data_IF_916616405739
#
_entry.id   IF_916616405739
#
_cell.length_a   1.000
_cell.length_b   1.000
_cell.length_c   1.000
_cell.angle_alpha   90.00
_cell.angle_beta   90.00
_cell.angle_gamma   90.00
#
_symmetry.space_group_name_H-M   'P 1'
#
loop_
_entity.id
_entity.type
_entity.pdbx_description
1 polymer ?
#
# COMPACT_ATOMS: atom_id res chain seq x y z
N UNK A 1 -7.81 -27.64 14.13
CA UNK A 1 -6.31 -26.79 13.74
C UNK A 1 -6.87 -25.54 14.28
N UNK A 2 -5.45 -25.07 14.82
CA UNK A 2 -5.11 -23.65 15.54
C UNK A 2 -5.27 -22.61 14.63
N UNK A 3 -6.34 -21.96 15.16
CA UNK A 3 -6.99 -20.98 14.25
C UNK A 3 -6.29 -19.47 14.53
N UNK A 4 -5.59 -19.26 15.75
CA UNK A 4 -4.48 -18.44 16.11
C UNK A 4 -3.45 -18.03 15.67
N UNK A 5 -2.59 -19.24 14.63
CA UNK A 5 -2.03 -19.10 13.73
C UNK A 5 -1.85 -18.46 12.09
N UNK A 6 -3.48 -18.58 11.87
CA UNK A 6 -3.73 -18.22 10.43
C UNK A 6 -3.92 -16.93 10.44
N UNK A 7 -2.72 -16.13 9.48
CA UNK A 7 -3.00 -14.96 9.22
C UNK A 7 -3.63 -14.60 7.38
N UNK A 8 -3.57 -15.62 6.72
CA UNK A 8 -3.76 -15.95 5.45
C UNK A 8 -4.57 -16.98 4.88
N UNK A 9 -5.79 -16.94 4.47
CA UNK A 9 -6.50 -17.94 3.70
C UNK A 9 -6.48 -17.91 2.27
N UNK A 10 -5.83 -18.63 1.37
CA UNK A 10 -6.32 -18.75 0.28
C UNK A 10 -7.17 -19.74 -0.28
N UNK A 11 -7.87 -19.17 -0.81
CA UNK A 11 -9.24 -19.66 -1.63
C UNK A 11 -9.04 -20.46 -2.98
N UNK A 12 -9.40 -21.40 -3.24
CA UNK A 12 -10.02 -21.86 -4.62
C UNK A 12 -11.23 -21.38 -4.77
N UNK A 13 -11.92 -21.54 -6.34
CA UNK A 13 -13.04 -21.23 -6.48
C UNK A 13 -14.24 -22.30 -6.65
N UNK A 14 -14.28 -22.99 -7.76
CA UNK A 14 -14.82 -23.26 -8.26
C UNK A 14 -15.09 -24.73 -6.98
N UNK A 15 -16.27 -25.36 -7.18
CA UNK A 15 -16.52 -26.74 -6.02
C UNK A 15 -15.91 -26.37 -5.02
N UNK A 16 -15.22 -24.98 -4.59
CA UNK A 16 -14.73 -24.82 -3.11
C UNK A 16 -15.29 -23.48 -2.43
N UNK A 17 -15.14 -22.16 -3.01
CA UNK A 17 -15.79 -21.00 -2.47
C UNK A 17 -17.51 -21.07 -2.99
N UNK A 18 -17.60 -21.60 -4.29
CA UNK A 18 -19.37 -21.59 -5.03
C UNK A 18 -18.90 -23.18 -5.46
N UNK A 19 -20.71 -23.23 -5.44
CA UNK A 19 -21.33 -24.78 -6.16
C UNK A 19 -20.92 -24.79 -7.74
N UNK A 20 -20.53 -25.39 -8.15
CA UNK A 20 -20.63 -24.74 -9.99
C UNK A 20 -18.88 -24.70 -10.69
N UNK A 21 -18.68 -24.80 -11.74
CA UNK A 21 -17.48 -24.73 -12.49
C UNK A 21 -17.84 -23.27 -13.39
N UNK A 22 -17.40 -22.14 -12.98
CA UNK A 22 -18.00 -20.89 -13.56
C UNK A 22 -18.04 -20.47 -15.37
N UNK A 23 -16.75 -21.63 -15.86
CA UNK A 23 -16.98 -21.41 -17.63
C UNK A 23 -17.92 -22.71 -17.96
N UNK A 24 -18.79 -23.49 -16.97
CA UNK A 24 -19.56 -24.61 -17.52
C UNK A 24 -21.26 -24.48 -17.11
N UNK A 25 -21.18 -23.03 -16.24
CA UNK A 25 -22.45 -23.04 -15.36
C UNK A 25 -22.95 -21.96 -14.95
N UNK A 26 -24.08 -21.95 -14.34
CA UNK A 26 -24.42 -21.02 -13.69
C UNK A 26 -23.67 -21.34 -11.74
N UNK A 27 -23.17 -20.55 -10.91
CA UNK A 27 -22.35 -20.98 -9.97
C UNK A 27 -23.08 -20.05 -9.09
N UNK A 28 -23.19 -20.65 -7.51
CA UNK A 28 -23.78 -20.49 -6.25
C UNK A 28 -22.76 -20.24 -5.37
N UNK A 29 -23.07 -18.87 -4.56
CA UNK A 29 -22.03 -18.91 -3.02
C UNK A 29 -22.28 -19.98 -2.29
N UNK A 30 -20.94 -20.56 -1.52
CA UNK A 30 -20.97 -21.36 -0.23
C UNK A 30 -21.40 -20.30 1.03
N UNK A 31 -22.68 -20.39 1.09
CA UNK A 31 -22.85 -19.01 2.12
C UNK A 31 -21.83 -19.54 3.87
N UNK A 32 -21.25 -20.59 3.85
CA UNK A 32 -20.49 -20.55 4.72
C UNK A 32 -18.47 -19.76 4.62
N UNK A 33 -18.56 -20.13 3.73
CA UNK A 33 -17.01 -19.52 3.06
C UNK A 33 -17.50 -18.17 2.74
N UNK A 34 -18.20 -17.99 2.22
CA UNK A 34 -18.74 -16.12 2.16
C UNK A 34 -19.17 -15.60 3.58
N UNK A 35 -19.48 -16.13 4.60
CA UNK A 35 -19.44 -16.01 6.23
C UNK A 35 -18.03 -15.83 6.89
N UNK A 36 -17.29 -17.00 6.47
CA UNK A 36 -16.20 -17.17 7.21
C UNK A 36 -14.48 -15.88 6.11
N UNK A 37 -15.01 -15.37 5.62
CA UNK A 37 -14.46 -14.65 4.11
C UNK A 37 -14.72 -12.89 5.13
N UNK A 38 -15.79 -12.79 5.39
CA UNK A 38 -16.37 -11.63 6.29
C UNK A 38 -15.33 -11.68 7.69
N UNK A 39 -16.10 -12.80 8.69
CA UNK A 39 -15.33 -13.24 10.05
C UNK A 39 -13.99 -13.05 10.06
N UNK A 40 -13.31 -14.28 9.37
CA UNK A 40 -11.77 -13.92 9.21
C UNK A 40 -11.24 -12.64 8.87
N UNK A 41 -11.67 -11.76 8.08
CA UNK A 41 -11.55 -10.05 8.11
C UNK A 41 -12.00 -9.24 9.37
N UNK A 42 -12.42 -9.16 9.97
CA UNK A 42 -12.93 -8.95 11.17
C UNK A 42 -12.30 -9.32 12.03
N UNK A 43 -11.72 -10.64 12.33
CA UNK A 43 -10.34 -11.09 13.14
C UNK A 43 -8.85 -10.91 12.54
N UNK A 44 -8.61 -9.81 11.16
CA UNK A 44 -7.68 -9.27 11.32
C UNK A 44 -6.62 -10.89 10.41
N UNK A 45 -7.08 -11.68 9.75
CA UNK A 45 -7.06 -12.58 8.75
C UNK A 45 -7.72 -12.22 7.63
N UNK A 46 -6.41 -12.40 6.55
CA UNK A 46 -6.86 -11.49 5.19
C UNK A 46 -6.83 -12.94 4.26
N UNK A 47 -7.75 -12.67 3.09
CA UNK A 47 -8.01 -13.63 2.11
C UNK A 47 -7.90 -13.33 0.99
N UNK A 48 -7.26 -14.54 0.39
CA UNK A 48 -6.48 -14.31 -0.98
C UNK A 48 -7.35 -15.52 -1.86
N UNK A 49 -7.35 -15.66 -3.16
CA UNK A 49 -7.58 -16.53 -3.83
C UNK A 49 -6.68 -16.81 -5.31
N UNK A 50 -6.54 -18.59 -5.16
CA UNK A 50 -5.45 -19.19 -5.96
C UNK A 50 -6.75 -20.00 -6.96
N UNK A 51 -6.90 -20.07 -7.80
CA UNK A 51 -7.75 -20.45 -8.13
C UNK A 51 -7.24 -20.79 -10.37
N UNK A 52 -7.73 -21.78 -11.13
CA UNK A 52 -7.43 -22.07 -12.08
C UNK A 52 -8.60 -21.98 -13.26
N UNK A 53 -8.80 -20.63 -13.29
CA UNK A 53 -10.00 -20.03 -14.25
C UNK A 53 -9.27 -18.67 -15.08
N UNK A 54 -10.73 -18.29 -15.51
CA UNK A 54 -10.08 -16.72 -16.21
C UNK A 54 -10.90 -15.70 -15.07
N UNK A 55 -9.66 -14.57 -15.07
CA UNK A 55 -9.94 -13.76 -14.36
C UNK A 55 -10.71 -12.78 -13.93
N UNK A 56 -11.48 -12.10 -15.55
CA UNK A 56 -12.42 -11.01 -15.60
C UNK A 56 -13.46 -12.15 -14.84
N UNK A 57 -13.96 -13.65 -15.31
CA UNK A 57 -15.82 -13.22 -14.98
C UNK A 57 -15.26 -13.91 -13.38
N UNK A 58 -14.73 -14.70 -13.01
CA UNK A 58 -14.57 -14.47 -11.45
C UNK A 58 -14.75 -13.69 -10.55
N UNK A 59 -13.67 -12.64 -10.95
CA UNK A 59 -14.06 -11.03 -9.92
C UNK A 59 -15.10 -10.32 -10.41
N UNK A 60 -15.91 -10.65 -11.95
CA UNK A 60 -17.11 -10.19 -11.76
C UNK A 60 -18.46 -10.41 -10.70
N UNK A 61 -17.91 -12.22 -10.62
CA UNK A 61 -19.36 -12.83 -9.78
C UNK A 61 -18.79 -12.40 -8.44
N UNK A 62 -17.71 -12.31 -7.68
CA UNK A 62 -17.58 -12.26 -6.80
C UNK A 62 -17.88 -10.02 -6.53
N UNK A 63 -18.11 -9.53 -7.30
CA UNK A 63 -18.69 -8.11 -7.75
C UNK A 63 -19.95 -8.11 -7.17
N UNK A 64 -20.92 -8.95 -7.57
CA UNK A 64 -22.15 -9.48 -8.00
C UNK A 64 -22.71 -9.21 -6.13
N UNK A 65 -21.38 -10.60 -5.60
CA UNK A 65 -21.78 -10.91 -4.48
C UNK A 65 -20.95 -9.55 -3.39
N UNK A 66 -20.71 -8.48 -3.63
CA UNK A 66 -20.09 -7.49 -2.79
C UNK A 66 -19.15 -8.23 -2.07
N UNK A 67 -18.12 -9.21 -2.65
CA UNK A 67 -16.93 -10.01 -1.79
C UNK A 67 -15.56 -9.68 -1.99
N UNK A 68 -15.74 -8.83 -3.23
CA UNK A 68 -14.18 -8.92 -4.05
C UNK A 68 -13.53 -7.86 -3.56
N UNK A 69 -14.08 -6.92 -2.39
CA UNK A 69 -13.17 -6.07 -1.68
C UNK A 69 -12.23 -6.30 -0.58
N UNK A 70 -12.70 -7.92 -0.39
CA UNK A 70 -12.44 -8.78 1.07
C UNK A 70 -11.32 -9.08 0.07
N UNK A 71 -10.59 -9.74 -1.24
CA UNK A 71 -9.34 -10.74 -1.33
C UNK A 71 -8.55 -9.70 -1.82
N UNK A 72 -7.65 -9.83 -1.32
CA UNK A 72 -6.70 -9.39 -1.91
C UNK A 72 -4.83 -10.41 -2.81
N UNK A 73 -4.31 -9.58 -3.53
CA UNK A 73 -2.86 -10.78 -3.98
C UNK A 73 -3.88 -11.77 -4.97
N UNK A 74 -4.35 -11.54 -5.17
CA UNK A 74 -5.24 -12.51 -6.23
C UNK A 74 -4.31 -13.52 -7.26
N UNK A 75 -4.62 -14.58 -7.58
CA UNK A 75 -3.82 -15.31 -8.19
C UNK A 75 -4.68 -16.34 -9.41
N UNK A 76 -5.55 -15.62 -10.43
CA UNK A 76 -6.66 -16.33 -11.07
C UNK A 76 -6.02 -16.52 -12.54
N UNK A 77 -5.53 -17.81 -13.01
CA UNK A 77 -4.99 -18.09 -13.83
C UNK A 77 -4.91 -19.80 -14.19
N UNK A 78 -4.26 -20.07 -15.37
CA UNK A 78 -4.71 -21.23 -15.45
C UNK A 78 -3.26 -22.37 -15.34
N UNK A 79 -2.73 -21.85 -14.66
CA UNK A 79 -0.92 -22.48 -14.41
C UNK A 79 -1.08 -23.56 -12.72
N UNK A 80 0.13 -23.81 -12.74
CA UNK A 80 -0.26 -24.80 -11.45
C UNK A 80 -0.53 -23.82 -10.71
N UNK A 81 -0.60 -24.62 -9.32
CA UNK A 81 -1.21 -23.45 -8.14
C UNK A 81 0.28 -23.83 -7.18
N UNK A 82 0.75 -24.63 -7.58
CA UNK A 82 1.77 -24.88 -5.69
C UNK A 82 2.78 -23.18 -6.22
N UNK A 83 3.20 -23.53 -7.24
CA UNK A 83 4.09 -21.81 -7.39
C UNK A 83 3.54 -20.45 -7.08
N UNK A 84 2.48 -20.55 -7.53
CA UNK A 84 1.44 -19.20 -7.57
C UNK A 84 1.36 -18.96 -6.08
N UNK A 85 1.26 -20.11 -5.23
CA UNK A 85 0.75 -20.07 -3.93
C UNK A 85 1.95 -19.03 -3.23
N UNK A 86 2.75 -20.04 -3.07
CA UNK A 86 4.06 -19.43 -3.03
C UNK A 86 4.55 -18.16 -3.13
N UNK A 87 4.67 -17.52 -4.34
CA UNK A 87 4.83 -16.91 -4.80
C UNK A 87 3.75 -15.76 -3.85
N UNK A 88 2.68 -15.56 -4.20
CA UNK A 88 1.75 -15.58 -3.11
C UNK A 88 2.37 -14.99 -1.60
N UNK A 89 2.28 -15.75 -0.75
CA UNK A 89 3.29 -15.71 0.58
C UNK A 89 4.32 -15.45 0.27
N UNK A 90 4.98 -15.55 -0.57
CA UNK A 90 6.53 -14.45 -1.02
C UNK A 90 5.90 -12.84 -0.80
N UNK A 91 5.10 -12.71 -1.64
CA UNK A 91 4.99 -11.44 -2.09
C UNK A 91 3.90 -10.40 -0.70
N UNK A 92 3.28 -11.47 -0.29
CA UNK A 92 2.59 -10.90 1.77
C UNK A 92 3.48 -10.93 2.65
N UNK A 93 4.97 -11.08 2.56
CA UNK A 93 5.78 -11.20 3.51
C UNK A 93 5.26 -12.18 4.64
N UNK A 94 5.17 -13.22 4.19
CA UNK A 94 4.17 -14.20 5.63
C UNK A 94 4.88 -15.21 5.47
N UNK A 95 5.00 -16.01 6.65
CA UNK A 95 5.69 -17.61 6.60
C UNK A 95 4.40 -18.50 6.12
N UNK A 96 4.65 -19.89 5.52
CA UNK A 96 3.94 -20.48 4.95
C UNK A 96 3.64 -21.62 6.12
N UNK A 97 3.96 -21.69 7.43
CA UNK A 97 3.23 -21.81 8.57
C UNK A 97 1.69 -21.07 9.19
N UNK A 98 1.99 -20.02 8.68
CA UNK A 98 0.65 -19.05 8.86
C UNK A 98 -0.47 -18.83 7.82
N UNK A 99 -0.51 -19.76 6.45
CA UNK A 99 -1.12 -19.95 5.54
C UNK A 99 -2.04 -20.93 5.64
N UNK A 100 -3.28 -20.80 5.59
CA UNK A 100 -3.73 -22.23 4.99
C UNK A 100 -4.70 -22.06 3.51
N UNK A 101 -4.90 -22.71 2.81
CA UNK A 101 -4.97 -23.14 1.72
C UNK A 101 -6.38 -24.12 1.27
N UNK A 102 -7.61 -24.05 0.79
CA UNK A 102 -8.86 -24.59 0.64
C UNK A 102 -8.96 -24.88 -0.53
N UNK A 103 -8.92 -25.80 -0.67
CA UNK A 103 -9.04 -26.53 -2.33
C UNK A 103 -9.89 -28.05 -2.38
N UNK A 104 -10.96 -28.24 -3.29
CA UNK A 104 -11.71 -29.70 -3.10
C UNK A 104 -10.56 -30.49 -3.92
N UNK A 105 -9.93 -30.10 -4.78
CA UNK A 105 -9.04 -31.00 -5.33
C UNK A 105 -7.66 -31.82 -4.50
N UNK A 106 -7.11 -33.00 -3.88
CA UNK A 106 -6.61 -33.27 -3.17
C UNK A 106 -5.51 -32.92 -4.32
N UNK A 107 -5.20 -32.85 -5.23
CA UNK A 107 -3.67 -32.77 -5.96
C UNK A 107 -3.34 -31.87 -5.62
N UNK A 108 -4.27 -30.46 -5.72
CA UNK A 108 -3.66 -29.53 -5.41
C UNK A 108 -3.44 -28.74 -4.03
N UNK A 109 -3.62 -29.56 -3.45
CA UNK A 109 -3.55 -29.42 -1.56
C UNK A 109 -2.37 -30.04 -1.96
N UNK A 110 -2.14 -31.40 -1.58
CA UNK A 110 -0.79 -31.60 -2.15
C UNK A 110 0.71 -31.63 -3.01
N UNK A 111 0.21 -30.55 -3.99
CA UNK A 111 0.99 -29.79 -5.10
C UNK A 111 1.07 -28.26 -4.16
N UNK A 112 0.57 -27.54 -3.13
CA UNK A 112 0.91 -26.59 -2.46
C UNK A 112 2.01 -27.01 -1.56
N UNK A 113 1.36 -28.41 -0.34
CA UNK A 113 2.70 -28.69 0.03
C UNK A 113 3.85 -29.02 -0.39
N UNK A 114 3.98 -29.62 -1.77
CA UNK A 114 5.28 -29.49 -2.29
C UNK A 114 6.40 -28.08 -1.98
N UNK A 115 5.66 -27.22 -2.53
CA UNK A 115 5.86 -25.81 -2.81
C UNK A 115 6.36 -25.08 -1.49
N UNK A 116 5.44 -25.13 -0.53
CA UNK A 116 5.12 -24.74 0.86
C UNK A 116 4.67 -25.95 1.77
N UNK A 117 6.49 -26.66 2.49
CA UNK A 117 6.10 -27.71 3.42
C UNK A 117 4.86 -27.55 4.31
N UNK A 118 5.13 -26.52 5.17
CA UNK A 118 4.99 -26.02 6.20
C UNK A 118 3.22 -25.13 5.77
N UNK A 119 2.60 -25.26 4.80
CA UNK A 119 1.63 -24.51 4.58
C UNK A 119 0.42 -25.74 5.24
N UNK A 120 -0.73 -24.69 6.01
CA UNK A 120 -1.64 -25.61 6.06
C UNK A 120 -2.90 -26.01 4.83
N UNK A 121 -3.20 -26.90 5.16
CA UNK A 121 -4.48 -27.34 3.83
C UNK A 121 -5.86 -27.94 4.34
N UNK A 122 -6.68 -27.76 3.40
CA UNK A 122 -7.87 -28.02 3.98
C UNK A 122 -8.68 -28.42 2.80
N UNK A 123 -9.85 -29.22 2.74
CA UNK A 123 -11.07 -29.73 1.80
C UNK A 123 -12.19 -28.56 2.39
N UNK A 124 -13.34 -28.46 1.55
CA UNK A 124 -14.35 -27.41 1.79
C UNK A 124 -15.09 -28.12 2.97
N UNK A 125 -15.56 -29.22 2.61
CA UNK A 125 -15.96 -29.90 3.62
C UNK A 125 -15.90 -29.17 5.36
N UNK A 126 -14.70 -28.97 5.96
CA UNK A 126 -14.47 -28.47 6.74
C UNK A 126 -14.28 -27.37 7.38
N UNK A 127 -14.88 -26.24 6.53
CA UNK A 127 -15.43 -24.46 6.40
C UNK A 127 -15.94 -24.11 7.67
N UNK A 128 -16.93 -25.20 8.12
CA UNK A 128 -18.13 -25.09 9.06
C UNK A 128 -16.98 -24.61 10.43
N UNK A 129 -16.45 -25.94 10.38
CA UNK A 129 -15.72 -26.05 11.82
C UNK A 129 -13.87 -24.91 11.87
N UNK A 130 -13.54 -24.56 11.11
CA UNK A 130 -12.81 -23.36 10.94
C UNK A 130 -13.86 -22.04 10.91
N UNK A 131 -14.96 -22.25 10.52
CA UNK A 131 -15.65 -20.79 11.21
C UNK A 131 -16.26 -20.84 12.83
N UNK A 132 -16.35 -21.75 13.44
CA UNK A 132 -16.66 -22.35 14.79
C UNK A 132 -14.99 -21.61 15.59
N UNK A 133 -13.73 -22.33 14.67
CA UNK A 133 -12.35 -21.83 15.44
C UNK A 133 -12.16 -20.35 15.78
N UNK A 134 -12.37 -19.86 14.34
CA UNK A 134 -12.25 -18.13 14.13
C UNK A 134 -13.25 -17.53 14.99
N UNK A 135 -14.31 -18.13 15.13
CA UNK A 135 -15.02 -16.79 15.82
C UNK A 135 -14.97 -17.49 17.14
N UNK A 136 -14.11 -17.95 17.75
CA UNK A 136 -13.60 -18.17 19.01
C UNK A 136 -12.17 -16.92 19.55
N UNK A 137 -11.73 -16.70 17.94
CA UNK A 137 -10.46 -15.88 18.15
C UNK A 137 -10.82 -14.66 19.09
N UNK A 138 -10.07 -14.17 20.22
CA UNK A 138 -10.15 -13.22 20.65
C UNK A 138 -9.31 -11.75 19.96
N UNK A 139 -10.37 -11.17 18.73
CA UNK A 139 -9.13 -10.78 18.11
C UNK A 139 -10.65 -9.37 17.35
N UNK A 140 -10.10 -8.72 17.31
CA UNK A 140 -11.00 -7.66 16.70
C UNK A 140 -10.30 -6.30 15.34
N UNK A 141 -10.40 -6.34 14.73
CA UNK A 141 -9.88 -5.67 13.43
C UNK A 141 -11.59 -4.96 12.98
N UNK A 142 -12.28 -4.91 13.54
CA UNK A 142 -13.68 -4.06 12.73
C UNK A 142 -13.38 -3.02 11.75
N UNK A 143 -12.28 -2.53 11.53
CA UNK A 143 -11.68 -1.31 10.81
C UNK A 143 -11.33 -2.07 9.48
N UNK A 144 -11.29 -2.96 9.66
CA UNK A 144 -10.73 -3.67 8.43
C UNK A 144 -8.68 -3.41 7.93
N UNK A 145 -8.20 -3.05 9.21
CA UNK A 145 -6.71 -1.92 8.97
C UNK A 145 -5.71 -3.24 8.27
N UNK A 146 -5.78 -4.29 8.80
CA UNK A 146 -5.32 -5.43 8.04
C UNK A 146 -5.15 -5.86 6.80
N UNK A 147 -6.54 -6.00 6.05
CA UNK A 147 -6.90 -5.63 4.91
C UNK A 147 -6.56 -4.68 4.13
N UNK A 148 -6.84 -3.50 4.66
CA UNK A 148 -6.46 -1.97 3.70
C UNK A 148 -4.64 -2.27 3.93
N UNK A 149 -3.83 -2.37 4.96
CA UNK A 149 -2.40 -2.76 4.92
C UNK A 149 -2.06 -3.42 3.71
N UNK A 150 -2.31 -4.49 3.18
CA UNK A 150 -2.26 -5.55 2.43
C UNK A 150 -3.02 -5.16 0.99
N UNK A 151 -3.86 -4.17 0.71
CA UNK A 151 -4.24 -3.34 -0.27
C UNK A 151 -3.05 -2.43 -0.82
N UNK A 152 -2.31 -1.92 0.05
CA UNK A 152 -1.70 -0.80 -0.40
C UNK A 152 -0.17 -1.71 -0.48
N UNK A 153 0.12 -2.68 -0.07
CA UNK A 153 1.18 -3.58 -0.24
C UNK A 153 1.21 -4.33 -2.26
N UNK A 154 -0.06 -4.53 -1.96
CA UNK A 154 -0.89 -5.07 -3.51
C UNK A 154 -0.57 -4.35 -4.26
N UNK A 155 -0.73 -2.89 -4.61
CA UNK A 155 -0.18 -1.61 -5.19
C UNK A 155 1.30 -1.57 -5.32
N UNK A 156 1.63 -1.70 -4.28
CA UNK A 156 3.11 -1.39 -4.49
C UNK A 156 4.10 -2.24 -5.12
N UNK A 157 3.61 -3.84 -4.77
CA UNK A 157 4.27 -5.03 -5.55
C UNK A 157 3.83 -4.77 -7.29
N UNK A 158 2.62 -4.45 -7.28
CA UNK A 158 2.24 -4.52 -9.17
C UNK A 158 3.02 -2.89 -9.56
N UNK A 159 3.37 -2.19 -8.89
CA UNK A 159 4.02 -1.41 -9.18
C UNK A 159 5.62 -1.50 -9.31
N UNK A 160 6.18 -1.98 -8.43
CA UNK A 160 7.52 -2.58 -7.83
C UNK A 160 7.97 -3.72 -9.10
N UNK A 161 6.82 -4.25 -9.95
CA UNK A 161 7.07 -5.49 -10.84
C UNK A 161 7.41 -4.59 -12.42
N UNK A 162 6.72 -3.66 -12.42
CA UNK A 162 7.32 -2.15 -13.57
C UNK A 162 8.34 -1.59 -13.74
N UNK A 163 8.80 -1.27 -12.53
CA UNK A 163 10.00 -0.55 -12.38
C UNK A 163 11.59 -1.67 -12.37
N UNK A 164 12.65 -1.43 -13.14
CA UNK A 164 13.80 -2.41 -13.41
C UNK A 164 14.91 -2.48 -12.34
N UNK A 165 14.59 -1.33 -11.21
CA UNK A 165 15.53 -1.50 -9.69
C UNK A 165 15.03 -1.17 -8.29
N UNK A 166 15.26 -2.52 -7.57
CA UNK A 166 14.27 -1.94 -6.11
C UNK A 166 14.80 -1.05 -5.58
N UNK A 167 15.79 -0.35 -5.47
CA UNK A 167 16.23 0.91 -5.29
C UNK A 167 15.91 2.53 -5.87
N UNK A 168 15.65 2.28 -7.18
CA UNK A 168 14.84 3.02 -7.68
C UNK A 168 13.05 3.55 -7.48
N UNK A 169 12.68 2.13 -7.05
CA UNK A 169 11.57 1.71 -6.38
C UNK A 169 11.03 2.68 -5.19
N UNK A 170 12.39 2.26 -4.61
CA UNK A 170 12.33 2.62 -3.24
C UNK A 170 12.32 4.51 -2.89
N UNK A 171 13.33 4.79 -3.60
CA UNK A 171 13.39 6.41 -4.13
C UNK A 171 12.00 6.98 -4.25
N UNK A 172 11.62 6.45 -5.54
CA UNK A 172 9.96 6.81 -6.40
C UNK A 172 9.24 6.59 -5.32
N UNK A 173 9.30 5.69 -4.12
CA UNK A 173 7.99 5.46 -3.13
C UNK A 173 7.92 6.53 -2.56
N UNK A 174 8.53 7.53 -2.12
CA UNK A 174 8.73 8.46 -1.34
C UNK A 174 8.66 8.36 0.42
N UNK A 175 9.35 7.68 0.58
CA UNK A 175 8.96 6.53 2.42
C UNK A 175 9.59 7.76 3.20
N UNK A 176 8.56 7.94 4.45
CA UNK A 176 8.78 8.90 5.44
C UNK A 176 8.77 8.13 6.35
N UNK A 177 9.76 8.65 7.72
CA UNK A 177 9.70 7.34 8.98
C UNK A 177 9.95 8.94 10.27
N UNK A 178 9.16 8.48 10.73
CA UNK A 178 9.17 9.96 12.36
C UNK A 178 9.06 8.94 13.69
N UNK A 179 9.72 9.37 14.41
CA UNK A 179 10.21 8.97 15.94
C UNK A 179 9.88 9.59 16.92
N UNK A 180 9.18 8.81 18.05
CA UNK A 180 7.77 8.95 19.21
C UNK A 180 8.32 9.02 19.79
N UNK A 181 8.38 9.35 21.76
CA UNK A 181 9.04 9.17 22.27
C UNK A 181 7.92 8.41 23.50
N UNK A 182 6.43 9.10 23.18
CA UNK A 182 5.24 8.94 23.45
C UNK A 182 4.95 7.59 24.04
N UNK A 183 5.71 6.83 23.99
CA UNK A 183 5.31 4.78 23.79
C UNK A 183 4.39 5.03 25.24
N UNK A 184 4.55 5.17 26.29
CA UNK A 184 3.34 5.18 27.05
C UNK A 184 1.31 5.13 26.62
N UNK A 185 1.60 6.01 25.57
CA UNK A 185 0.26 6.27 25.49
C UNK A 185 -0.10 5.40 24.30
N UNK A 186 0.84 4.47 23.68
CA UNK A 186 0.71 3.06 22.71
C UNK A 186 1.11 1.69 23.38
N UNK A 187 1.24 1.90 24.68
CA UNK A 187 1.43 0.78 24.71
C UNK A 187 0.82 -0.80 24.29
N UNK A 188 -0.26 -0.26 24.29
CA UNK A 188 -1.34 -1.91 23.99
C UNK A 188 -0.55 -1.84 22.04
N UNK A 189 -0.74 -1.03 21.46
CA UNK A 189 -0.71 -1.23 20.05
C UNK A 189 1.37 -1.70 19.97
N UNK A 190 2.14 -1.22 20.63
CA UNK A 190 3.59 -1.24 21.08
C UNK A 190 3.52 -3.06 21.40
N UNK A 191 2.87 -3.62 22.54
CA UNK A 191 2.69 -4.88 22.53
C UNK A 191 2.53 -5.74 21.92
N UNK A 192 1.25 -5.50 21.46
CA UNK A 192 1.00 -5.85 19.93
C UNK A 192 1.94 -6.44 18.94
N UNK A 193 2.68 -5.50 18.61
CA UNK A 193 4.03 -5.05 17.67
C UNK A 193 4.89 -6.09 17.82
N UNK A 194 5.09 -6.36 19.55
CA UNK A 194 6.39 -6.93 20.19
C UNK A 194 5.69 -8.61 20.08
N UNK A 195 4.55 -9.01 20.01
CA UNK A 195 4.16 -10.30 20.22
C UNK A 195 4.19 -10.65 18.70
N UNK A 196 3.82 -9.49 17.38
CA UNK A 196 3.60 -10.53 16.53
C UNK A 196 4.62 -10.01 15.43
N UNK A 197 5.74 -9.50 15.98
CA UNK A 197 7.13 -8.86 14.60
C UNK A 197 7.69 -10.47 14.90
N UNK A 198 7.93 -11.14 14.02
CA UNK A 198 9.28 -12.53 14.22
C UNK A 198 10.38 -12.62 12.71
N UNK A 199 9.64 -11.75 11.82
CA UNK A 199 10.94 -11.83 10.73
C UNK A 199 11.80 -10.54 11.58
N UNK A 200 11.38 -9.70 11.73
CA UNK A 200 11.80 -8.25 12.10
C UNK A 200 12.37 -7.84 13.35
N UNK A 201 12.25 -8.92 14.31
CA UNK A 201 12.82 -9.11 15.79
C UNK A 201 13.57 -9.21 15.71
N UNK A 202 14.77 -8.46 16.07
CA UNK A 202 16.33 -8.61 16.13
C UNK A 202 17.21 -9.22 17.62
N UNK A 203 16.04 -8.80 18.58
CA UNK A 203 16.37 -8.99 20.23
C UNK A 203 15.84 -10.84 20.72
N UNK A 204 14.29 -10.50 19.83
CA UNK A 204 13.26 -11.54 20.30
C UNK A 204 12.55 -11.59 21.65
N UNK A 205 13.05 -10.68 22.42
CA UNK A 205 12.59 -10.36 23.13
C UNK A 205 10.77 -10.24 23.47
N UNK A 206 10.29 -10.41 24.12
CA UNK A 206 8.48 -10.89 24.62
C UNK A 206 8.32 -9.96 25.58
N UNK A 207 8.38 -8.37 25.63
CA UNK A 207 8.19 -8.08 27.05
C UNK A 207 6.70 -7.84 27.60
N UNK A 208 6.07 -8.31 28.61
CA UNK A 208 4.91 -8.12 29.40
C UNK A 208 4.34 -6.22 29.03
N UNK A 209 3.37 -6.03 29.65
CA UNK A 209 2.93 -4.55 29.15
C UNK A 209 3.59 -3.83 31.10
N UNK A 210 3.51 -4.68 31.55
CA UNK A 210 3.88 -4.15 33.25
C UNK A 210 5.75 -4.06 33.18
N UNK A 211 6.51 -4.40 32.10
CA UNK A 211 7.34 -4.57 31.88
C UNK A 211 8.17 -3.40 30.75
N UNK A 212 7.41 -3.02 29.94
CA UNK A 212 7.31 -2.17 28.86
C UNK A 212 7.40 -0.87 29.42
N UNK A 213 6.26 -1.04 30.92
CA UNK A 213 6.27 0.52 31.77
C UNK A 213 7.07 0.50 32.90
N UNK A 214 7.76 -0.51 33.20
CA UNK A 214 9.23 -0.16 33.68
C UNK A 214 10.33 0.04 33.33
N UNK A 215 10.41 -0.19 31.44
CA UNK A 215 11.41 -0.17 30.78
C UNK A 215 11.20 1.68 30.58
N UNK A 216 10.11 2.04 30.21
CA UNK A 216 9.42 3.56 29.52
C UNK A 216 9.25 4.51 30.67
N UNK A 217 9.60 4.38 32.22
CA UNK A 217 9.91 4.92 33.05
C UNK A 217 11.22 5.04 33.76
N UNK A 218 12.05 4.05 33.27
CA UNK A 218 13.96 4.14 33.26
C UNK A 218 14.16 5.31 32.46
N UNK A 219 14.78 5.77 33.73
CA UNK A 219 15.49 7.70 32.97
C UNK A 219 16.66 7.05 32.41
N UNK A 220 17.92 5.74 32.24
CA UNK A 220 19.00 5.44 31.45
C UNK A 220 18.18 4.45 30.02
N UNK A 221 17.19 4.34 30.43
CA UNK A 221 16.08 3.83 28.80
C UNK A 221 16.00 4.76 28.01
N UNK A 222 16.32 4.74 26.35
CA UNK A 222 15.64 5.56 25.81
C UNK A 222 14.44 4.73 24.97
N UNK A 223 13.29 4.88 24.75
CA UNK A 223 12.76 4.14 24.09
C UNK A 223 11.46 4.89 23.18
N UNK A 224 12.08 4.72 22.05
CA UNK A 224 10.91 5.47 20.61
C UNK A 224 10.01 4.04 19.72
N UNK A 225 9.16 4.43 19.57
CA UNK A 225 8.60 4.15 18.59
C UNK A 225 8.70 4.64 17.09
N UNK A 226 8.10 4.02 15.99
CA UNK A 226 8.59 4.10 14.77
C UNK A 226 7.55 4.21 13.70
N UNK A 227 6.43 5.24 13.05
CA UNK A 227 5.45 5.38 12.07
C UNK A 227 6.35 5.60 10.96
N UNK A 228 5.64 4.93 9.59
CA UNK A 228 6.10 5.04 8.31
C UNK A 228 5.06 5.38 7.48
N UNK A 229 4.92 6.33 6.52
CA UNK A 229 4.34 6.61 5.55
C UNK A 229 5.10 6.52 4.02
N UNK A 230 4.26 6.48 2.70
CA UNK A 230 4.53 6.42 1.77
C UNK A 230 3.52 7.23 0.54
N UNK A 231 4.08 7.30 -0.36
CA UNK A 231 3.12 7.74 -1.42
C UNK A 231 1.92 6.60 -1.73
N UNK A 232 1.81 5.25 -1.50
CA UNK A 232 0.78 4.68 -1.08
C UNK A 232 -0.41 4.32 -0.06
N UNK A 233 0.27 5.21 0.91
CA UNK A 233 -0.56 5.05 2.30
C UNK A 233 0.50 4.86 3.77
N UNK A 234 -0.13 5.07 4.65
CA UNK A 234 0.02 5.32 6.45
C UNK A 234 0.51 3.71 6.80
N UNK A 235 1.22 3.53 7.17
CA UNK A 235 1.45 1.95 8.10
C UNK A 235 1.11 1.73 9.34
N UNK A 236 0.95 3.18 9.81
CA UNK A 236 0.72 3.27 11.05
C UNK A 236 2.57 2.83 11.95
N UNK A 237 2.23 2.48 13.50
CA UNK A 237 3.29 2.62 14.09
C UNK A 237 3.78 0.74 13.10
N UNK A 238 5.17 0.93 13.25
CA UNK A 238 5.99 -0.24 12.23
C UNK A 238 7.00 -0.94 12.83
N UNK A 239 7.72 0.45 13.73
CA UNK A 239 8.82 -0.11 14.64
C UNK A 239 8.86 0.27 16.18
N UNK A 240 9.66 -0.20 16.95
CA UNK A 240 10.04 0.17 18.33
C UNK A 240 11.15 -0.43 18.75
N UNK A 241 11.97 0.82 19.81
CA UNK A 241 13.44 0.30 20.05
C UNK A 241 12.98 0.94 21.21
N UNK A 242 14.14 -0.08 22.28
CA UNK A 242 14.52 0.47 23.88
C UNK A 242 16.18 0.34 23.34
N UNK A 243 17.04 1.38 23.70
CA UNK A 243 18.40 1.69 24.05
C UNK A 243 18.68 1.57 25.52
N UNK A 244 19.34 1.09 26.57
CA UNK A 244 19.97 1.30 27.59
C UNK A 244 21.59 0.52 27.73
N UNK A 245 22.64 1.64 28.30
CA UNK A 245 23.53 1.55 28.24
C UNK A 245 24.09 1.41 27.06
N UNK A 246 23.61 2.02 25.78
CA UNK A 246 24.19 1.63 24.92
C UNK A 246 23.56 0.53 23.76
N UNK A 247 23.12 -0.30 24.33
CA UNK A 247 22.75 -1.90 24.22
C UNK A 247 21.18 -1.71 24.02
N UNK A 248 20.39 -2.52 22.76
CA UNK A 248 19.33 -2.62 22.59
C UNK A 248 18.67 -3.40 22.93
N UNK A 249 18.39 -3.15 24.01
CA UNK A 249 17.03 -4.07 24.83
C UNK A 249 15.67 -4.85 23.42
N UNK A 250 15.45 -3.56 23.11
CA UNK A 250 14.64 -4.01 21.96
C UNK A 250 14.84 -3.58 20.59
N UNK A 251 14.88 -4.13 19.30
CA UNK A 251 15.28 -3.68 18.02
C UNK A 251 14.24 -4.76 17.43
N UNK A 252 12.57 -3.99 16.47
CA UNK A 252 11.95 -4.87 16.07
C UNK A 252 11.41 -3.97 15.02
N UNK A 253 10.60 -4.90 14.12
CA UNK A 253 9.78 -4.11 13.08
C UNK A 253 8.38 -4.68 12.22
N UNK A 254 7.45 -4.03 11.79
CA UNK A 254 6.45 -4.83 11.34
C UNK A 254 6.94 -5.94 9.71
N UNK A 255 6.66 -7.01 9.66
CA UNK A 255 6.98 -7.61 8.23
C UNK A 255 6.08 -6.83 7.02
N UNK A 256 5.23 -5.51 7.18
CA UNK A 256 4.38 -5.05 6.30
C UNK A 256 5.97 -3.73 5.65
N UNK A 257 6.15 -3.76 6.81
CA UNK A 257 7.90 -2.88 6.01
C UNK A 257 9.35 -3.69 5.58
N UNK A 258 8.88 -4.89 5.42
CA UNK A 258 9.74 -5.98 4.96
C UNK A 258 10.54 -5.30 3.70
N UNK A 259 11.82 -5.10 3.52
CA UNK A 259 12.33 -4.68 2.20
C UNK A 259 12.19 -2.99 1.94
N UNK A 260 11.98 -2.36 2.95
CA UNK A 260 11.79 -1.04 2.56
C UNK A 260 12.58 -0.18 3.29
N UNK A 261 13.94 -0.71 4.39
CA UNK A 261 15.06 -0.43 4.92
C UNK A 261 14.72 0.41 5.81
N UNK A 262 13.78 0.61 6.60
CA UNK A 262 13.76 1.20 7.50
C UNK A 262 14.09 1.08 9.17
N UNK A 263 14.51 -0.67 8.92
CA UNK A 263 15.09 -1.28 9.70
C UNK A 263 16.74 -0.63 10.24
N UNK A 264 17.70 -0.71 9.49
CA UNK A 264 18.85 -0.40 8.66
C UNK A 264 19.08 1.44 8.86
N UNK A 265 17.81 2.20 8.63
CA UNK A 265 17.66 3.49 8.72
C UNK A 265 17.76 3.92 10.17
N UNK A 266 17.21 3.00 10.94
CA UNK A 266 16.71 3.41 11.99
C UNK A 266 17.92 2.92 12.95
N UNK A 267 18.23 1.96 12.56
CA UNK A 267 19.53 1.04 13.07
C UNK A 267 20.62 2.43 13.00
N UNK A 268 20.91 2.79 11.73
CA UNK A 268 22.15 4.34 11.54
C UNK A 268 22.03 5.09 12.34
N UNK A 269 20.21 5.70 12.62
CA UNK A 269 19.93 7.34 13.38
C UNK A 269 20.35 7.25 14.68
N UNK A 270 20.30 5.73 14.93
CA UNK A 270 20.38 6.05 16.34
C UNK A 270 21.56 5.79 17.13
N UNK A 271 22.67 6.03 15.86
CA UNK A 271 24.16 6.01 16.39
C UNK A 271 24.57 4.52 16.27
N UNK A 272 24.52 3.34 15.73
CA UNK A 272 24.60 1.81 15.54
C UNK A 272 24.57 1.50 17.27
N UNK A 273 24.23 1.72 18.51
CA UNK A 273 24.35 0.92 19.58
C UNK A 273 24.88 -0.61 19.84
N UNK A 274 24.94 -1.25 20.01
CA UNK A 274 25.56 -2.54 20.11
C UNK A 274 23.93 -3.24 20.18
N UNK A 275 24.00 -4.06 19.27
CA UNK A 275 22.64 -5.09 18.51
C UNK A 275 23.14 -6.56 19.03
N UNK A 276 22.33 -7.55 20.00
CA UNK A 276 22.62 -8.97 19.64
C UNK A 276 21.85 -9.16 19.28
N UNK A 277 22.13 -9.77 18.03
CA UNK A 277 20.72 -11.03 16.77
C UNK A 277 20.30 -12.32 17.54
N UNK A 278 19.45 -12.13 18.07
CA UNK A 278 19.08 -13.80 18.35
C UNK A 278 17.98 -14.52 17.45
N UNK A 279 18.54 -15.31 17.18
CA UNK A 279 18.08 -16.69 16.27
C UNK A 279 17.94 -15.72 14.73
N UNK A 280 17.05 -16.08 13.75
CA UNK A 280 17.14 -15.83 12.18
C UNK A 280 16.39 -14.61 12.39
N UNK A 281 17.15 -13.75 11.58
CA UNK A 281 16.28 -12.64 11.17
C UNK A 281 15.65 -12.61 9.89
N UNK A 282 15.11 -11.75 8.62
CA UNK A 282 15.11 -11.97 7.49
C UNK A 282 15.81 -11.11 6.81
N UNK A 283 16.47 -9.75 7.35
CA UNK A 283 16.94 -8.61 7.14
C UNK A 283 18.34 -8.84 8.02
N UNK A 284 19.48 -8.81 7.22
CA UNK A 284 20.96 -8.37 7.91
C UNK A 284 21.01 -6.69 8.27
N UNK A 285 21.51 -6.42 9.20
CA UNK A 285 21.27 -4.80 9.78
C UNK A 285 23.13 -4.54 10.30
N UNK A 286 23.46 -3.29 10.32
CA UNK A 286 24.86 -3.47 11.29
C UNK A 286 25.84 -2.19 10.24
N UNK A 287 27.10 -1.84 10.95
CA UNK A 287 27.54 -1.01 10.71
C UNK A 287 28.29 -0.83 9.00
N UNK A 288 28.78 -1.88 8.49
CA UNK A 288 29.19 -1.95 7.65
C UNK A 288 27.73 -2.51 5.95
N UNK A 289 27.05 -2.27 6.18
CA UNK A 289 25.74 -2.86 5.42
C UNK A 289 25.46 -1.13 5.01
N UNK A 290 25.12 -1.03 3.34
CA UNK A 290 25.03 0.07 2.79
C UNK A 290 23.73 1.00 3.64
N UNK A 291 24.17 2.24 3.13
CA UNK A 291 23.54 3.36 4.09
C UNK A 291 22.46 3.65 3.20
N UNK A 292 21.19 3.78 3.84
CA UNK A 292 19.81 3.74 3.42
C UNK A 292 19.85 5.40 3.23
N UNK A 293 19.55 5.75 1.83
CA UNK A 293 19.16 7.30 1.26
C UNK A 293 18.35 7.27 0.52
N UNK A 294 17.26 6.07 0.87
CA UNK A 294 15.33 6.96 0.30
C UNK A 294 14.75 6.65 1.33
N UNK A 295 15.05 6.94 2.56
CA UNK A 295 13.91 7.42 3.69
C UNK A 295 14.57 9.11 3.59
N UNK A 296 12.80 9.72 3.65
CA UNK A 296 12.92 10.85 4.65
C UNK A 296 12.45 11.04 5.76
N UNK A 297 13.35 11.69 6.35
CA UNK A 297 12.61 11.86 8.02
C UNK A 297 11.75 13.26 8.62
N UNK A 298 10.55 13.10 8.57
CA UNK A 298 9.73 14.66 8.94
C UNK A 298 9.73 15.02 10.59
N UNK A 299 11.08 15.09 11.32
CA UNK A 299 11.03 15.49 12.65
C UNK A 299 11.53 17.11 12.31
N UNK A 300 10.49 17.46 11.68
CA UNK A 300 9.89 19.05 11.42
C UNK A 300 9.18 19.40 11.09
N UNK A 301 8.01 19.75 12.14
CA UNK A 301 6.47 19.97 11.83
C UNK A 301 6.69 20.97 10.51
N UNK A 302 6.84 20.47 9.36
CA UNK A 302 6.66 21.40 7.86
C UNK A 302 5.59 21.83 7.97
N UNK A 303 4.15 22.10 8.95
CA UNK A 303 3.38 23.52 8.59
C UNK A 303 4.27 24.73 8.39
N UNK A 304 5.44 25.03 8.41
CA UNK A 304 5.81 26.04 7.95
C UNK A 304 6.80 26.02 6.33
N UNK A 305 6.68 25.29 5.95
CA UNK A 305 8.04 24.89 4.43
C UNK A 305 6.54 25.79 3.81
N UNK A 306 5.32 25.15 3.74
CA UNK A 306 4.29 25.70 2.68
C UNK A 306 4.02 27.40 3.57
N UNK A 307 4.02 27.43 4.38
CA UNK A 307 3.37 28.94 5.09
C UNK A 307 5.11 30.05 4.83
N UNK A 308 5.67 29.16 4.41
CA UNK A 308 7.30 29.96 3.78
C UNK A 308 7.22 30.19 2.31
N UNK A 309 6.88 29.48 2.03
CA UNK A 309 6.36 29.48 0.32
C UNK A 309 5.04 30.48 -0.10
N UNK A 310 4.03 30.69 0.76
CA UNK A 310 3.01 31.75 1.30
C UNK A 310 3.80 32.82 0.69
N UNK A 311 4.21 33.03 1.74
CA UNK A 311 5.06 34.78 2.11
C UNK A 311 6.37 34.91 1.29
N UNK A 312 6.58 33.43 0.72
CA UNK A 312 7.85 33.88 -0.83
C UNK A 312 7.39 34.79 -1.96
N UNK A 313 5.94 34.35 -2.24
CA UNK A 313 5.20 34.91 -3.49
C UNK A 313 5.33 33.81 -4.38
N UNK A 314 6.02 32.51 -4.17
CA UNK A 314 6.28 31.85 -5.10
C UNK A 314 4.98 30.86 -5.58
N UNK A 315 4.57 31.05 -7.08
CA UNK A 315 3.59 30.96 -7.74
C UNK A 315 3.90 29.58 -8.61
N UNK A 316 3.30 28.64 -8.77
CA UNK A 316 3.24 27.78 -9.85
C UNK A 316 2.33 27.44 -10.75
N UNK A 317 2.16 27.25 -12.08
CA UNK A 317 1.82 27.15 -13.22
C UNK A 317 1.44 26.06 -13.69
N UNK A 318 0.42 25.34 -13.83
CA UNK A 318 0.53 23.80 -14.28
C UNK A 318 -0.57 24.30 -15.66
N UNK A 319 0.11 23.82 -16.44
CA UNK A 319 -0.97 24.61 -17.89
C UNK A 319 -0.36 22.92 -18.85
N UNK A 320 -1.66 22.35 -19.88
CA UNK A 320 -2.35 21.63 -20.25
C UNK A 320 -3.62 20.64 -20.40
N UNK A 321 -3.28 19.33 -20.63
CA UNK A 321 -4.37 18.74 -20.81
C UNK A 321 -5.23 18.41 -19.59
N UNK A 322 -6.60 17.67 -19.68
CA UNK A 322 -7.53 17.60 -18.75
C UNK A 322 -6.91 16.23 -17.62
N UNK A 323 -5.95 15.63 -18.03
CA UNK A 323 -5.18 14.75 -17.26
C UNK A 323 -4.63 15.23 -16.72
N UNK A 324 -3.69 16.53 -16.24
CA UNK A 324 -3.14 17.05 -15.25
C UNK A 324 -3.84 17.17 -13.79
N UNK A 325 -5.34 17.42 -14.02
CA UNK A 325 -6.00 17.76 -13.14
C UNK A 325 -6.17 16.56 -12.13
N UNK A 326 -5.53 15.51 -12.57
CA UNK A 326 -5.48 14.70 -11.62
C UNK A 326 -4.69 14.79 -10.50
N UNK A 327 -3.35 15.42 -10.72
CA UNK A 327 -2.32 15.50 -10.78
C UNK A 327 -2.48 16.66 -9.18
N UNK A 328 -3.22 18.10 -10.10
CA UNK A 328 -3.87 18.83 -9.04
C UNK A 328 -4.68 18.26 -8.01
N UNK A 329 -5.82 17.39 -8.36
CA UNK A 329 -6.48 16.87 -6.88
C UNK A 329 -5.68 16.29 -5.72
N UNK A 330 -4.83 16.03 -5.96
CA UNK A 330 -3.50 15.89 -4.57
C UNK A 330 -2.66 16.84 -4.24
N UNK A 331 -2.75 18.04 -4.79
CA UNK A 331 -1.83 19.42 -4.03
C UNK A 331 -3.33 20.19 -3.35
N UNK A 332 -3.05 19.46 -1.92
CA UNK A 332 -3.75 20.29 -0.96
C UNK A 332 -3.93 22.18 -0.83
N UNK A 333 -3.17 23.03 -1.55
CA UNK A 333 -2.80 24.14 -1.45
C UNK A 333 -3.37 25.23 -2.56
N UNK A 334 -4.37 25.38 -2.39
CA UNK A 334 -4.73 26.56 -3.96
C UNK A 334 -4.24 27.60 -3.98
N UNK A 335 -4.14 28.17 -3.41
CA UNK A 335 -3.30 29.66 -2.87
C UNK A 335 -2.19 29.54 -3.83
N UNK A 336 -1.08 28.52 -4.17
CA UNK A 336 0.22 28.42 -5.02
C UNK A 336 -0.04 27.90 -6.54
N UNK A 337 -0.66 27.59 -6.83
CA UNK A 337 -1.43 27.02 -7.91
C UNK A 337 -2.38 27.76 -8.70
N UNK A 338 -1.92 28.36 -10.33
CA UNK A 338 -2.87 28.66 -11.21
C UNK A 338 -2.48 27.14 -12.14
N UNK A 339 -4.41 27.13 -12.74
CA UNK A 339 -4.32 25.74 -13.71
C UNK A 339 -5.25 26.19 -14.00
N UNK A 340 -4.19 26.19 -16.06
CA UNK A 340 -4.51 26.19 -17.06
C UNK A 340 -5.48 25.21 -17.85
N UNK A 341 -6.56 24.42 -17.56
CA UNK A 341 -6.71 23.11 -17.93
C UNK A 341 -7.59 22.93 -19.29
N UNK A 342 -6.95 22.22 -20.71
CA UNK A 342 -8.20 22.85 -21.46
C UNK A 342 -9.17 20.87 -21.18
N UNK A 343 -10.37 21.86 -20.89
CA UNK A 343 -11.43 20.72 -21.02
C UNK A 343 -12.32 20.95 -22.23
N UNK A 344 -12.92 20.03 -22.65
CA UNK A 344 -13.88 19.86 -23.57
C UNK A 344 -15.07 20.43 -22.44
N UNK A 345 -16.56 21.04 -22.84
CA UNK A 345 -17.58 21.10 -22.02
C UNK A 345 -18.08 19.82 -21.97
N UNK A 346 -19.37 19.75 -21.21
CA UNK A 346 -19.91 18.93 -20.80
C UNK A 346 -20.87 18.80 -22.58
N UNK A 347 -21.48 20.16 -22.49
CA UNK A 347 -22.30 20.20 -23.81
C UNK A 347 -21.38 20.34 -25.29
N UNK A 348 -20.11 20.36 -25.42
CA UNK A 348 -18.84 20.01 -26.26
C UNK A 348 -18.81 18.75 -26.60
N UNK A 349 -18.72 17.73 -25.53
CA UNK A 349 -17.95 16.36 -25.62
C UNK A 349 -19.65 15.63 -26.32
N UNK A 350 -21.33 16.46 -25.63
CA UNK A 350 -22.16 15.73 -26.71
C UNK A 350 -22.13 15.59 -28.22
N UNK A 351 -21.22 16.48 -28.74
CA UNK A 351 -21.09 16.43 -30.32
C UNK A 351 -19.96 15.39 -30.95
N UNK A 352 -19.49 14.61 -29.42
CA UNK A 352 -18.38 13.52 -30.10
C UNK A 352 -17.03 14.18 -31.05
N UNK A 353 -17.21 15.11 -30.43
CA UNK A 353 -15.33 15.75 -30.71
C UNK A 353 -14.40 15.34 -30.11
N UNK A 354 -13.60 14.73 -30.55
CA UNK A 354 -12.29 14.02 -30.00
C UNK A 354 -11.07 15.34 -30.13
N UNK A 355 -10.26 15.25 -28.51
CA UNK A 355 -9.56 16.30 -28.25
C UNK A 355 -7.92 15.76 -28.79
N UNK A 356 -8.04 14.48 -29.49
CA UNK A 356 -7.03 14.17 -29.65
C UNK A 356 -5.83 15.22 -31.54
N UNK A 357 -5.01 15.91 -30.71
CA UNK A 357 -3.99 16.55 -32.14
C UNK A 357 -4.30 17.75 -31.63
N UNK A 358 -4.47 18.56 -30.35
CA UNK A 358 -4.58 19.77 -29.87
C UNK A 358 -2.46 20.19 -29.54
N UNK A 359 -2.31 20.92 -30.45
CA UNK A 359 -0.68 21.71 -29.98
C UNK A 359 -0.40 22.00 -28.83
N UNK A 360 -0.37 22.07 -28.06
CA UNK A 360 -0.15 23.02 -26.72
C UNK A 360 0.89 23.58 -26.72
N UNK A 361 1.99 23.18 -27.20
CA UNK A 361 3.04 24.37 -27.48
C UNK A 361 2.77 25.46 -28.24
N UNK A 362 2.11 24.85 -29.87
CA UNK A 362 1.12 26.24 -30.45
C UNK A 362 0.58 27.12 -29.74
N UNK A 363 -0.09 26.81 -28.95
CA UNK A 363 -1.69 27.30 -28.18
C UNK A 363 -0.27 28.22 -27.25
N UNK A 364 0.72 28.36 -26.55
CA UNK A 364 1.19 28.60 -25.53
C UNK A 364 2.26 30.01 -26.74
N UNK A 365 2.89 29.38 -27.66
CA UNK A 365 3.24 30.18 -28.03
C UNK A 365 2.53 31.45 -28.75
N UNK A 366 1.49 31.41 -29.40
CA UNK A 366 0.38 32.01 -30.11
C UNK A 366 -0.08 32.65 -28.66
N UNK A 367 -0.43 32.52 -27.39
CA UNK A 367 -1.10 33.58 -26.55
C UNK A 367 -0.59 34.39 -26.74
N UNK A 368 0.64 35.07 -26.76
CA UNK A 368 1.50 36.10 -26.66
C UNK A 368 1.17 37.16 -27.89
N UNK A 369 0.93 36.66 -28.67
CA UNK A 369 0.11 37.85 -30.38
C UNK A 369 -1.45 37.70 -30.57
N UNK A 370 -2.18 36.30 -30.00
CA UNK A 370 -3.92 36.89 -30.39
C UNK A 370 -4.28 37.80 -29.41
N UNK A 371 -5.31 38.39 -29.77
CA UNK A 371 -5.82 39.54 -29.37
C UNK A 371 -7.67 38.05 -28.47
N UNK A 372 -7.97 39.50 -27.88
CA UNK A 372 -9.27 38.88 -27.18
C UNK A 372 -10.37 38.81 -28.70
N UNK A 373 -10.46 39.35 -29.25
CA UNK A 373 -11.41 39.07 -29.78
C UNK A 373 -11.24 37.77 -30.91
N UNK A 374 -10.06 37.76 -31.18
CA UNK A 374 -9.76 36.43 -32.16
C UNK A 374 -9.89 35.20 -31.08
N UNK A 375 -9.37 35.19 -29.95
CA UNK A 375 -9.82 34.40 -28.81
C UNK A 375 -11.56 34.32 -28.43
N UNK A 376 -12.28 35.18 -28.99
CA UNK A 376 -13.62 35.00 -28.45
C UNK A 376 -13.97 34.66 -29.67
N UNK A 377 -13.47 34.42 -31.15
CA UNK A 377 -13.64 33.85 -32.29
C UNK A 377 -13.87 32.59 -32.12
N UNK A 378 -12.55 32.14 -32.08
CA UNK A 378 -11.94 30.82 -31.75
C UNK A 378 -12.50 29.59 -30.97
N UNK A 379 -12.98 30.54 -29.57
CA UNK A 379 -13.76 29.70 -28.72
C UNK A 379 -15.19 29.48 -29.46
N UNK A 380 -15.67 30.02 -30.53
CA UNK A 380 -16.99 29.94 -31.06
C UNK A 380 -16.74 28.04 -31.47
N UNK A 381 -15.36 27.50 -32.08
CA UNK A 381 -15.60 25.90 -32.09
C UNK A 381 -15.63 25.00 -30.76
N UNK A 382 -16.49 24.40 -31.29
CA UNK A 382 -16.58 23.20 -30.05
C UNK A 382 -15.47 22.46 -29.65
N UNK A 383 -14.83 22.86 -29.66
CA UNK A 383 -13.28 22.35 -29.57
C UNK A 383 -11.91 23.38 -28.28
N UNK A 384 -12.64 24.79 -28.65
CA UNK A 384 -11.56 25.51 -27.82
C UNK A 384 -12.66 26.08 -26.67
N UNK A 385 -11.47 26.15 -25.61
CA UNK A 385 -11.97 26.86 -24.48
C UNK A 385 -11.26 28.44 -24.29
N UNK A 386 -11.59 28.91 -23.28
CA UNK A 386 -10.78 30.37 -23.05
C UNK A 386 -9.34 30.01 -22.60
N UNK A 387 -9.14 28.92 -21.66
CA UNK A 387 -7.90 29.09 -21.40
C UNK A 387 -6.66 28.22 -21.83
N UNK A 388 -7.41 27.40 -23.47
CA UNK A 388 -5.86 27.37 -24.19
C UNK A 388 -5.04 28.49 -24.42
N UNK A 389 -5.33 29.43 -24.68
CA UNK A 389 -4.89 30.93 -25.06
C UNK A 389 -4.34 32.21 -23.91
N UNK A 390 -4.67 31.39 -22.65
CA UNK A 390 -4.15 32.22 -21.78
C UNK A 390 -2.71 32.82 -21.98
N UNK A 391 -2.97 34.03 -21.80
CA UNK A 391 -1.38 34.96 -21.73
C UNK A 391 -0.37 34.94 -20.37
N UNK A 392 -1.10 34.20 -19.12
CA UNK A 392 -0.48 34.31 -17.55
C UNK A 392 0.53 34.22 -17.79
N UNK A 393 1.56 32.84 -18.47
CA UNK A 393 2.32 32.37 -18.37
C UNK A 393 3.29 33.84 -18.61
N UNK A 394 3.07 34.94 -19.46
CA UNK A 394 4.04 35.86 -19.82
C UNK A 394 3.45 37.16 -19.11
N UNK A 395 2.46 37.25 -18.23
CA UNK A 395 1.87 38.30 -17.76
C UNK A 395 2.12 38.17 -16.09
N UNK A 396 2.07 36.86 -15.70
CA UNK A 396 2.57 36.71 -14.40
C UNK A 396 4.06 36.07 -13.90
N UNK A 397 4.65 36.03 -12.93
CA UNK A 397 5.79 35.87 -12.44
C UNK A 397 5.74 34.47 -11.70
N UNK A 398 6.02 33.28 -12.59
CA UNK A 398 6.14 31.62 -11.77
C UNK A 398 7.46 31.59 -11.18
N UNK A 399 7.38 30.91 -9.61
CA UNK A 399 8.91 30.19 -9.68
C UNK A 399 9.00 28.54 -10.32
N UNK A 400 7.92 28.60 -10.71
CA UNK A 400 7.81 27.08 -11.49
C UNK A 400 6.71 26.86 -12.63
N UNK A 401 7.04 26.37 -13.78
CA UNK A 401 5.89 26.33 -15.01
C UNK A 401 5.85 24.13 -15.12
N UNK A 402 4.69 23.80 -15.26
CA UNK A 402 4.71 22.71 -15.65
C UNK A 402 3.93 22.19 -16.86
N UNK A 403 4.45 22.19 -17.61
CA UNK A 403 3.44 21.69 -19.37
C UNK A 403 3.42 20.42 -19.43
N UNK A 404 2.28 20.15 -19.95
CA UNK A 404 2.28 18.85 -20.64
C UNK A 404 2.06 19.10 -22.20
N UNK A 405 2.99 18.18 -22.59
CA UNK A 405 3.02 17.89 -24.08
C UNK A 405 2.52 16.95 -24.92
N UNK A 406 1.97 16.08 -24.00
CA UNK A 406 1.64 14.66 -24.60
C UNK A 406 1.23 14.10 -25.68
N UNK A 407 0.24 15.20 -26.29
CA UNK A 407 -0.23 15.15 -27.58
C UNK A 407 0.10 16.11 -28.70
N UNK A 408 1.57 16.93 -28.68
CA UNK A 408 2.06 17.37 -29.39
C UNK A 408 2.81 17.05 -30.48
#
# INVERSE_FOLDING_TARGET
MDASKIKLIIWDLDETFWRGTISEQKVAPVKQACDLVLLSSKNGIVNSICSKNDEKPCIDKLKEWDLDKYFVFNSINWEPKGQRIKDTVESMNLRTCNVLFIDDNKLNLEEAKFFCPDIMTMLPDKIGELYAAVSMLDKNDEKLSRLESYKVLEKKNKIKKSIGSNEEFLRQSNIHVDFHSDCAEHIDRLHELIFRANQLNFTKVRSTKDELKALFEDKNAKCEYITAYDKYGEYGIVGFYAVKDNTLAHFLFSCRTLGMGIEQYTYEKIGCPELDVVGDVSVKIGKNEPTVTWINQDNVKTDNEFEDIKNTGFKVLIKGPCDLNQIFSFIKNEDIFDCEFTYVSREKQSLGVAIEGMNHTSQIVNAYSITDEETAEICKLPICDSQMYSDSIYKNKYGMIFISILTD
#
